data_IF_009817178806
#
_entry.id   IF_009817178806
#
_cell.length_a   1.000
_cell.length_b   1.000
_cell.length_c   1.000
_cell.angle_alpha   90.00
_cell.angle_beta   90.00
_cell.angle_gamma   90.00
#
_symmetry.space_group_name_H-M   'P 1'
#
loop_
_entity.id
_entity.type
_entity.pdbx_description
1 polymer ?
#
# COMPACT_ATOMS: atom_id res chain seq x y z
N UNK A 1 3.46 75.07 -49.77
CA UNK A 1 4.34 73.90 -49.95
C UNK A 1 3.89 72.69 -49.00
N UNK A 2 3.23 71.85 -50.05
CA UNK A 2 2.44 70.48 -49.56
C UNK A 2 3.41 69.36 -49.08
N UNK A 3 3.72 68.88 -47.90
CA UNK A 3 4.40 68.05 -47.69
C UNK A 3 3.36 66.48 -47.71
N UNK A 4 3.43 65.48 -48.64
CA UNK A 4 2.72 64.51 -48.73
C UNK A 4 3.50 63.36 -47.78
N UNK A 5 2.64 62.77 -46.97
CA UNK A 5 3.38 61.39 -46.24
C UNK A 5 4.33 60.38 -47.01
N UNK A 6 4.81 60.22 -46.93
CA UNK A 6 5.91 58.79 -47.30
C UNK A 6 4.81 57.98 -46.85
N UNK A 7 3.97 57.61 -47.31
CA UNK A 7 3.32 55.52 -46.89
C UNK A 7 4.15 54.88 -47.25
N UNK A 8 5.10 54.46 -46.18
CA UNK A 8 6.38 53.70 -46.23
C UNK A 8 5.63 52.23 -46.16
N UNK A 9 5.41 51.30 -47.07
CA UNK A 9 5.08 50.03 -47.81
C UNK A 9 5.86 49.15 -46.59
N UNK A 10 5.58 48.34 -45.80
CA UNK A 10 6.06 47.28 -45.26
C UNK A 10 7.31 46.54 -45.78
N UNK A 11 8.59 46.37 -45.78
CA UNK A 11 9.73 45.91 -46.48
C UNK A 11 9.57 44.37 -46.20
N UNK A 12 9.22 43.77 -47.77
CA UNK A 12 9.62 42.43 -48.12
C UNK A 12 9.75 41.38 -46.97
N UNK A 13 10.90 41.76 -45.99
CA UNK A 13 12.03 41.16 -44.79
C UNK A 13 11.21 41.50 -43.45
N UNK A 14 10.35 42.66 -43.33
CA UNK A 14 9.82 42.74 -42.38
C UNK A 14 8.58 41.91 -41.93
N UNK A 15 8.07 41.52 -43.10
CA UNK A 15 6.97 40.54 -43.50
C UNK A 15 6.96 38.66 -43.32
N UNK A 16 8.46 38.59 -43.73
CA UNK A 16 8.94 37.09 -43.87
C UNK A 16 9.63 36.84 -42.40
N UNK A 17 10.06 38.17 -41.31
CA UNK A 17 10.27 38.20 -40.31
C UNK A 17 9.04 37.88 -39.13
N UNK A 18 7.99 38.38 -39.47
CA UNK A 18 6.75 38.33 -39.11
C UNK A 18 6.07 36.92 -39.18
N UNK A 19 5.99 36.42 -40.34
CA UNK A 19 5.47 35.07 -40.70
C UNK A 19 6.55 33.86 -40.22
N UNK A 20 8.24 34.06 -39.63
CA UNK A 20 8.99 33.61 -39.54
C UNK A 20 8.64 33.08 -37.84
N UNK A 21 8.42 34.49 -37.37
CA UNK A 21 8.09 34.40 -35.61
C UNK A 21 6.44 33.50 -35.21
N UNK A 22 5.76 33.87 -36.39
CA UNK A 22 4.18 33.04 -35.95
C UNK A 22 5.01 31.44 -36.36
N UNK A 23 5.48 31.25 -37.44
CA UNK A 23 5.75 30.27 -37.74
C UNK A 23 6.21 28.97 -36.50
N UNK A 24 7.52 29.87 -35.78
CA UNK A 24 7.92 29.45 -34.54
C UNK A 24 7.06 29.42 -33.36
N UNK A 25 6.01 30.14 -33.00
CA UNK A 25 5.18 30.61 -32.29
C UNK A 25 4.24 28.99 -32.28
N UNK A 26 3.88 28.77 -33.18
CA UNK A 26 3.18 27.77 -33.54
C UNK A 26 3.74 26.32 -33.28
N UNK A 27 4.87 26.46 -33.61
CA UNK A 27 5.93 25.21 -33.13
C UNK A 27 5.90 24.47 -31.73
N UNK A 28 6.40 25.84 -31.20
CA UNK A 28 6.75 25.39 -29.80
C UNK A 28 5.50 25.66 -29.03
N UNK A 29 4.24 25.76 -29.28
CA UNK A 29 2.68 25.66 -29.15
C UNK A 29 2.35 23.66 -29.62
N UNK A 30 2.63 23.65 -30.87
CA UNK A 30 2.75 22.15 -31.04
C UNK A 30 3.23 21.08 -29.88
N UNK A 31 4.63 21.26 -30.14
CA UNK A 31 5.61 20.67 -29.04
C UNK A 31 4.88 20.34 -27.54
N UNK A 32 4.39 21.48 -26.99
CA UNK A 32 4.23 21.65 -25.58
C UNK A 32 2.64 20.97 -25.40
N UNK A 33 1.87 20.87 -26.45
CA UNK A 33 0.75 20.06 -26.40
C UNK A 33 0.76 18.36 -26.72
N UNK A 34 2.20 18.28 -27.76
CA UNK A 34 2.60 16.83 -27.86
C UNK A 34 3.28 16.05 -26.55
N UNK A 35 3.93 17.30 -25.75
CA UNK A 35 4.77 16.79 -24.47
C UNK A 35 3.58 16.63 -23.65
N UNK A 36 2.88 18.00 -23.21
CA UNK A 36 1.91 17.51 -22.55
C UNK A 36 0.50 16.26 -22.53
N UNK A 37 0.59 15.73 -23.78
CA UNK A 37 -0.27 15.11 -24.43
C UNK A 37 0.54 13.50 -24.03
N UNK A 38 1.50 13.67 -24.44
CA UNK A 38 2.13 12.45 -24.20
C UNK A 38 2.50 11.72 -22.26
N UNK A 39 2.61 13.03 -21.48
CA UNK A 39 2.91 12.81 -20.14
C UNK A 39 1.51 12.59 -19.77
N UNK A 40 0.34 13.15 -20.37
CA UNK A 40 -1.34 12.77 -20.07
C UNK A 40 -1.61 11.28 -19.71
N UNK A 41 -0.73 10.90 -20.98
CA UNK A 41 -0.70 9.30 -21.73
C UNK A 41 -0.44 8.50 -20.81
N UNK A 42 0.87 8.52 -20.52
CA UNK A 42 2.22 8.10 -19.67
C UNK A 42 1.17 7.71 -18.27
N UNK A 43 0.67 9.19 -17.40
CA UNK A 43 0.06 9.00 -16.55
C UNK A 43 -1.16 8.29 -16.54
N UNK A 44 -2.07 7.98 -17.42
CA UNK A 44 -3.37 7.46 -17.48
C UNK A 44 -3.09 5.76 -17.31
N UNK A 45 -1.92 5.46 -18.33
CA UNK A 45 -1.08 4.07 -18.35
C UNK A 45 -0.97 3.29 -17.71
N UNK A 46 0.10 3.63 -16.45
CA UNK A 46 0.91 3.63 -15.59
C UNK A 46 -0.02 3.84 -14.22
N UNK A 47 -0.86 4.51 -13.71
CA UNK A 47 -1.38 4.71 -13.18
C UNK A 47 -2.06 3.44 -12.40
N UNK A 48 -2.78 2.83 -13.07
CA UNK A 48 -3.63 1.48 -12.72
C UNK A 48 -2.35 0.14 -12.28
N UNK A 49 -1.50 0.64 -13.40
CA UNK A 49 -0.54 -0.77 -12.59
C UNK A 49 0.20 -0.08 -11.31
N UNK A 50 0.89 1.11 -10.87
CA UNK A 50 1.26 1.01 -10.05
C UNK A 50 0.39 1.24 -8.82
N UNK A 51 -0.76 1.56 -8.89
CA UNK A 51 -1.52 1.03 -7.88
C UNK A 51 -2.10 -0.45 -7.62
N UNK A 52 -1.68 -1.30 -8.59
CA UNK A 52 -1.72 -2.59 -8.32
C UNK A 52 -0.75 -3.00 -7.76
N UNK A 53 0.05 -2.89 -8.05
CA UNK A 53 1.31 -3.23 -7.22
C UNK A 53 1.74 -2.66 -6.15
N UNK A 54 1.30 -1.35 -5.33
CA UNK A 54 1.53 -1.66 -4.51
C UNK A 54 0.48 -2.01 -3.30
N UNK A 55 -1.34 -2.43 -4.06
CA UNK A 55 -1.89 -3.19 -3.51
C UNK A 55 -1.46 -4.18 -2.81
N UNK A 56 -1.03 -5.00 -4.11
CA UNK A 56 0.05 -5.91 -3.87
C UNK A 56 0.82 -6.09 -2.92
N UNK A 57 1.68 -5.03 -2.81
CA UNK A 57 2.57 -5.06 -1.79
C UNK A 57 2.15 -4.60 -0.18
N UNK A 58 0.69 -4.42 -0.04
CA UNK A 58 0.78 -3.63 1.11
C UNK A 58 0.00 -5.40 1.79
N UNK A 59 -0.93 -6.03 0.61
CA UNK A 59 -1.49 -6.91 1.48
C UNK A 59 -0.17 -8.18 2.21
N UNK A 60 0.49 -8.41 0.99
CA UNK A 60 2.40 -9.01 1.50
C UNK A 60 2.46 -8.85 3.16
N UNK A 61 2.36 -7.15 3.08
CA UNK A 61 3.17 -7.09 4.55
C UNK A 61 2.10 -7.12 5.20
N UNK A 62 0.49 -7.03 5.21
CA UNK A 62 -0.28 -7.42 6.10
C UNK A 62 -0.41 -8.83 6.24
N UNK A 63 0.01 -9.81 5.18
CA UNK A 63 -0.01 -11.13 5.37
C UNK A 63 1.12 -11.62 5.91
N UNK A 64 2.26 -10.78 6.16
CA UNK A 64 3.37 -11.22 6.77
C UNK A 64 3.40 -10.48 8.27
N UNK A 65 2.48 -9.46 8.49
CA UNK A 65 2.69 -9.53 9.98
C UNK A 65 1.56 -10.61 10.83
N UNK A 66 0.50 -10.99 10.13
CA UNK A 66 -0.34 -11.74 10.62
C UNK A 66 0.19 -13.21 10.81
N UNK A 67 1.35 -13.73 10.10
CA UNK A 67 1.85 -14.75 9.82
C UNK A 67 3.11 -14.34 11.20
N UNK A 68 3.84 -13.17 11.82
CA UNK A 68 4.06 -13.41 12.71
C UNK A 68 3.65 -13.42 13.95
N UNK A 69 2.40 -12.68 14.04
CA UNK A 69 1.51 -12.44 15.00
C UNK A 69 0.95 -14.22 15.23
N UNK A 70 0.63 -15.08 14.27
CA UNK A 70 0.50 -16.78 14.24
C UNK A 70 1.54 -17.68 15.07
N UNK A 71 2.62 -16.83 14.65
CA UNK A 71 4.29 -17.55 15.11
C UNK A 71 3.93 -17.39 16.38
N UNK A 72 4.18 -15.86 17.12
CA UNK A 72 3.96 -15.62 18.39
C UNK A 72 2.63 -16.09 19.48
N UNK A 73 1.82 -16.42 18.56
CA UNK A 73 0.92 -16.86 19.77
C UNK A 73 1.06 -18.84 20.17
N UNK A 74 1.65 -19.38 18.59
CA UNK A 74 2.08 -20.15 18.94
C UNK A 74 3.40 -20.59 19.85
N UNK A 75 4.17 -19.73 19.92
CA UNK A 75 5.13 -19.55 21.25
C UNK A 75 4.72 -19.41 22.00
N UNK A 76 3.64 -18.49 22.64
CA UNK A 76 3.00 -18.10 23.87
C UNK A 76 2.54 -19.73 24.54
N UNK A 77 1.41 -19.96 23.41
CA UNK A 77 1.41 -21.67 24.18
C UNK A 77 2.59 -22.78 23.87
N UNK A 78 3.14 -22.76 23.38
CA UNK A 78 4.03 -23.85 23.83
C UNK A 78 4.64 -23.43 25.13
N UNK A 79 4.99 -22.16 25.53
CA UNK A 79 5.54 -21.72 26.95
C UNK A 79 4.49 -22.04 27.82
N UNK A 80 3.46 -21.95 27.53
CA UNK A 80 2.58 -22.27 28.68
C UNK A 80 2.07 -23.85 29.05
N UNK A 81 2.47 -24.99 27.76
CA UNK A 81 3.01 -26.06 27.52
C UNK A 81 3.62 -26.40 28.81
N UNK A 82 4.92 -25.94 28.49
CA UNK A 82 6.50 -26.09 29.44
C UNK A 82 6.47 -25.22 30.91
N UNK A 83 5.32 -24.58 31.02
CA UNK A 83 5.03 -24.22 32.01
C UNK A 83 6.11 -22.62 32.54
N UNK A 84 6.70 -22.27 31.39
CA UNK A 84 7.48 -21.04 31.19
C UNK A 84 6.14 -19.88 30.81
N UNK A 85 5.30 -19.82 32.04
CA UNK A 85 4.46 -18.34 32.06
C UNK A 85 5.38 -16.89 32.22
N UNK A 86 6.11 -16.46 32.22
CA UNK A 86 7.25 -15.34 32.00
C UNK A 86 7.26 -15.19 30.36
N UNK A 87 8.16 -16.23 29.72
CA UNK A 87 7.90 -15.97 27.96
C UNK A 87 6.66 -15.97 27.08
N UNK A 88 5.92 -16.88 28.10
CA UNK A 88 4.17 -17.07 27.22
C UNK A 88 3.40 -15.76 27.57
N UNK A 89 4.27 -14.87 28.40
CA UNK A 89 3.51 -13.69 28.45
C UNK A 89 4.04 -12.42 27.52
N UNK A 90 5.57 -12.40 27.32
CA UNK A 90 6.61 -11.89 26.36
C UNK A 90 6.12 -12.19 25.10
N UNK A 91 5.74 -13.19 24.59
CA UNK A 91 5.18 -13.80 23.63
C UNK A 91 3.86 -12.80 23.11
N UNK A 92 2.62 -13.64 24.34
CA UNK A 92 1.74 -12.38 24.09
C UNK A 92 1.29 -11.04 23.88
N UNK A 93 2.17 -10.60 24.60
CA UNK A 93 2.12 -9.15 24.30
C UNK A 93 2.72 -8.76 22.91
N UNK A 94 3.84 -9.06 22.13
CA UNK A 94 4.43 -9.23 21.17
C UNK A 94 2.71 -9.92 20.29
N UNK A 95 2.08 -10.66 20.07
CA UNK A 95 0.77 -10.99 19.76
C UNK A 95 -0.08 -9.77 19.57
N UNK A 96 -0.15 -9.48 20.43
CA UNK A 96 -1.21 -7.61 20.25
C UNK A 96 -0.48 -6.71 20.16
N UNK A 97 1.07 -6.52 20.18
CA UNK A 97 1.69 -5.58 19.50
C UNK A 97 1.31 -5.16 17.81
N UNK A 98 1.42 -6.93 16.95
CA UNK A 98 1.61 -7.22 15.97
C UNK A 98 0.31 -7.02 15.38
N UNK A 99 -1.01 -7.19 15.62
CA UNK A 99 -2.42 -7.42 16.10
C UNK A 99 -2.48 -5.81 16.12
N UNK A 100 -1.77 -5.08 16.78
CA UNK A 100 -2.12 -3.30 16.72
C UNK A 100 -2.00 -2.53 15.57
N UNK A 101 -0.29 -3.33 15.16
CA UNK A 101 0.52 -3.05 13.86
C UNK A 101 -0.45 -3.33 12.64
N UNK A 102 -1.18 -4.39 12.90
CA UNK A 102 -1.74 -5.09 11.73
C UNK A 102 -3.00 -4.09 11.46
N UNK A 103 -3.73 -3.77 12.48
CA UNK A 103 -5.35 -2.85 12.41
C UNK A 103 -4.84 -1.58 11.47
N UNK A 104 -4.04 -0.66 11.72
CA UNK A 104 -3.21 0.25 11.10
C UNK A 104 -3.02 0.26 10.05
N UNK A 105 -2.94 -1.29 9.60
CA UNK A 105 -2.80 -1.12 7.98
C UNK A 105 -4.17 -2.01 7.24
N UNK A 106 -5.34 -2.23 7.63
CA UNK A 106 -5.96 -2.27 7.00
C UNK A 106 -6.84 -1.18 6.46
N UNK A 107 -7.57 -1.70 5.38
CA UNK A 107 -7.62 -0.30 4.27
C UNK A 107 -9.37 0.15 4.91
N UNK A 108 -9.46 1.37 4.79
CA UNK A 108 -11.21 1.79 5.23
C UNK A 108 -12.20 1.19 4.54
N UNK A 109 -11.85 0.98 3.68
CA UNK A 109 -12.92 0.61 2.99
C UNK A 109 -13.20 -1.66 3.19
N UNK A 110 -12.43 -1.98 4.24
CA UNK A 110 -12.29 -3.58 4.47
C UNK A 110 -12.53 -3.60 6.13
N UNK A 111 -14.18 -2.52 6.42
CA UNK A 111 -14.54 -2.78 7.66
C UNK A 111 -14.80 -4.00 8.69
N UNK A 112 -15.05 -5.32 7.81
CA UNK A 112 -14.98 -6.15 8.36
C UNK A 112 -13.84 -6.87 9.08
N UNK A 113 -13.14 -6.80 8.25
CA UNK A 113 -11.47 -7.11 8.37
C UNK A 113 -10.68 -6.35 9.58
N UNK A 114 -11.33 -5.18 10.07
CA UNK A 114 -10.80 -4.33 10.68
C UNK A 114 -11.45 -4.26 11.93
N UNK A 115 -12.86 -4.99 11.77
CA UNK A 115 -13.39 -5.21 12.91
C UNK A 115 -13.03 -6.56 13.82
N UNK A 116 -12.58 -8.01 12.95
CA UNK A 116 -11.69 -9.15 13.54
C UNK A 116 -10.70 -8.70 14.22
N UNK A 117 -10.04 -8.04 13.21
CA UNK A 117 -8.54 -7.80 13.55
C UNK A 117 -9.21 -6.60 15.13
N UNK A 118 -9.72 -6.10 15.09
CA UNK A 118 -9.87 -5.92 17.03
C UNK A 118 -10.48 -6.35 17.78
N UNK A 119 -11.40 -7.22 17.49
CA UNK A 119 -11.39 -8.49 18.61
C UNK A 119 -10.33 -9.34 19.10
N UNK A 120 -9.40 -9.88 17.56
CA UNK A 120 -8.23 -10.70 18.21
C UNK A 120 -7.72 -9.37 18.95
N UNK A 121 -7.03 -8.06 18.91
CA UNK A 121 -6.39 -7.54 20.10
C UNK A 121 -7.68 -7.69 21.53
N UNK A 122 -8.62 -7.24 21.29
CA UNK A 122 -9.61 -7.56 22.39
C UNK A 122 -9.04 -9.13 23.28
N UNK A 123 -9.43 -10.10 22.36
CA UNK A 123 -8.40 -11.52 22.69
C UNK A 123 -6.99 -11.61 23.29
N UNK A 124 -6.65 -11.04 22.94
CA UNK A 124 -5.07 -11.08 23.01
C UNK A 124 -5.03 -10.54 24.42
N UNK A 125 -5.12 -9.35 25.02
CA UNK A 125 -5.76 -8.84 26.23
C UNK A 125 -5.89 -9.64 26.87
N UNK A 126 -7.38 -10.10 26.77
CA UNK A 126 -7.99 -11.21 28.00
C UNK A 126 -6.95 -12.25 27.99
N UNK A 127 -6.09 -13.05 27.24
CA UNK A 127 -5.29 -14.15 27.06
C UNK A 127 -3.87 -13.33 28.18
N UNK A 128 -3.57 -12.21 27.57
CA UNK A 128 -2.68 -11.53 29.11
C UNK A 128 -3.37 -11.74 30.53
N UNK A 129 -4.14 -10.98 30.60
CA UNK A 129 -4.84 -11.42 31.75
C UNK A 129 -5.59 -12.75 32.61
N UNK A 130 -5.63 -13.93 31.79
CA UNK A 130 -5.49 -14.70 32.05
C UNK A 130 -4.40 -15.73 33.14
N UNK A 131 -3.35 -15.37 32.39
CA UNK A 131 -1.86 -15.80 32.68
C UNK A 131 -1.79 -16.61 33.62
N UNK A 132 -1.74 -15.61 34.75
CA UNK A 132 -1.64 -16.11 36.15
C UNK A 132 -3.06 -16.77 37.28
N UNK A 133 -4.24 -16.50 36.35
CA UNK A 133 -5.64 -17.02 36.72
C UNK A 133 -6.07 -18.24 36.78
N UNK A 134 -5.72 -18.21 35.17
CA UNK A 134 -6.10 -19.37 34.14
C UNK A 134 -5.71 -19.73 32.80
N UNK A 135 -4.87 -20.18 33.36
CA UNK A 135 -3.14 -20.72 31.86
C UNK A 135 -4.33 -21.84 30.64
N UNK A 136 -5.40 -22.53 30.75
CA UNK A 136 -6.19 -23.01 30.07
C UNK A 136 -7.05 -22.23 29.31
N UNK A 137 -7.48 -21.00 30.47
CA UNK A 137 -8.20 -19.85 28.85
C UNK A 137 -7.55 -19.26 28.44
N UNK A 138 -5.95 -18.71 29.18
CA UNK A 138 -5.03 -18.12 28.09
C UNK A 138 -5.05 -18.87 26.77
N UNK A 139 -4.55 -19.98 26.76
CA UNK A 139 -3.98 -20.92 25.77
C UNK A 139 -5.23 -21.03 25.18
N UNK A 140 -6.64 -21.33 25.12
CA UNK A 140 -7.55 -21.21 24.03
C UNK A 140 -8.07 -20.11 23.73
N UNK A 141 -7.75 -18.80 24.14
CA UNK A 141 -7.39 -17.38 23.48
C UNK A 141 -6.58 -17.40 22.66
N UNK A 142 -5.86 -17.89 22.70
CA UNK A 142 -3.91 -17.53 21.64
C UNK A 142 -5.01 -18.66 20.77
N UNK A 143 -5.11 -19.76 20.71
CA UNK A 143 -5.51 -20.52 20.10
C UNK A 143 -6.98 -20.32 18.85
N UNK A 144 -7.42 -19.47 19.39
CA UNK A 144 -8.38 -18.69 18.41
C UNK A 144 -7.90 -17.59 18.16
N UNK A 145 -7.10 -16.95 18.55
CA UNK A 145 -6.08 -16.15 17.46
C UNK A 145 -5.50 -16.44 16.32
N UNK A 146 -4.96 -17.41 16.69
CA UNK A 146 -3.86 -18.42 15.91
C UNK A 146 -4.71 -18.86 14.65
N UNK A 147 -6.00 -19.56 14.71
CA UNK A 147 -7.35 -19.89 14.04
C UNK A 147 -7.86 -19.09 12.98
N UNK A 148 -8.42 -17.68 13.54
CA UNK A 148 -8.73 -16.90 13.09
C UNK A 148 -7.67 -16.07 12.20
N UNK A 149 -6.58 -15.64 12.36
CA UNK A 149 -5.51 -15.35 11.42
C UNK A 149 -5.44 -16.18 10.67
N UNK A 150 -5.10 -17.19 10.26
CA UNK A 150 -5.11 -18.33 9.46
C UNK A 150 -6.40 -18.50 8.33
N UNK A 151 -7.82 -18.09 8.59
CA UNK A 151 -8.37 -17.70 8.12
C UNK A 151 -8.82 -16.49 7.13
N UNK A 152 -8.17 -15.42 8.01
CA UNK A 152 -8.46 -13.97 7.53
C UNK A 152 -7.17 -13.63 6.50
N UNK A 153 -6.00 -14.22 6.76
CA UNK A 153 -4.48 -14.50 5.72
C UNK A 153 -3.84 -15.62 5.50
N UNK A 154 -4.35 -16.11 4.87
CA UNK A 154 -4.56 -17.35 4.69
C UNK A 154 -2.80 -17.56 3.76
N UNK A 155 -1.89 -18.09 4.37
CA UNK A 155 -0.67 -18.10 3.53
C UNK A 155 -0.54 -18.33 2.30
N UNK A 156 -0.37 -17.22 1.62
CA UNK A 156 -0.18 -17.32 0.22
C UNK A 156 0.83 -18.41 -0.45
N UNK A 157 -0.17 -19.71 -0.60
CA UNK A 157 1.16 -20.53 -1.49
C UNK A 157 2.04 -20.15 -2.22
N UNK A 158 3.34 -20.46 -1.76
CA UNK A 158 3.99 -20.12 -3.08
C UNK A 158 4.12 -20.51 -4.11
N UNK A 159 3.62 -19.10 -5.04
CA UNK A 159 3.29 -19.51 -6.43
C UNK A 159 4.05 -20.62 -7.00
N UNK A 160 4.26 -21.31 -7.58
CA UNK A 160 5.43 -22.34 -8.13
C UNK A 160 6.00 -21.32 -9.45
N UNK A 161 7.00 -20.53 -9.19
CA UNK A 161 7.65 -20.02 -9.80
C UNK A 161 7.52 -20.06 -11.32
N UNK A 162 7.10 -19.46 -11.70
CA UNK A 162 6.13 -19.53 -13.47
C UNK A 162 7.22 -19.64 -13.97
N UNK A 163 7.48 -21.18 -15.02
CA UNK A 163 8.35 -21.62 -15.95
C UNK A 163 8.33 -20.67 -16.55
N UNK A 164 9.35 -19.98 -16.96
CA UNK A 164 9.55 -19.05 -18.19
C UNK A 164 9.74 -19.48 -19.08
N UNK A 165 9.00 -19.35 -19.87
CA UNK A 165 8.43 -19.85 -20.98
C UNK A 165 9.69 -19.58 -22.06
N UNK A 166 10.96 -20.68 -22.74
CA UNK A 166 12.11 -20.61 -23.60
C UNK A 166 10.65 -20.06 -25.00
#
# INVERSE_FOLDING_TARGET
MSTTPESGEPSRMDSFKAQMKKAFIAFIALDLVFIGGAVALYFLMFQPEMAKVQAARDEAIRGNVALQARVRAVEARYALTVMDVPGAKIAAADVRAQLTGLAERVPADRAQEAAEVKQLIDRAALAEAAFDVDPNAARKDLEVIESKLGTLYPAVAAQPAGKRGK
#
